data_IF_615282185168
#
_entry.id   IF_615282185168
#
_cell.length_a   1.000
_cell.length_b   1.000
_cell.length_c   1.000
_cell.angle_alpha   90.00
_cell.angle_beta   90.00
_cell.angle_gamma   90.00
#
_symmetry.space_group_name_H-M   'P 1'
#
loop_
_entity.id
_entity.type
_entity.pdbx_description
1 polymer ?
#
# COMPACT_ATOMS: atom_id res chain seq x y z
N UNK A 1 -12.10 -8.36 -7.62
CA UNK A 1 -10.33 -8.56 -7.71
C UNK A 1 -10.64 -7.75 -9.64
N UNK A 2 -11.44 -6.16 -9.23
CA UNK A 2 -10.69 -5.75 -10.71
C UNK A 2 -10.08 -4.40 -9.67
N UNK A 3 -8.82 -4.25 -10.92
CA UNK A 3 -7.53 -2.79 -10.55
C UNK A 3 -6.54 -3.91 -10.65
N UNK A 4 -6.43 -5.47 -10.27
CA UNK A 4 -5.26 -6.16 -9.73
C UNK A 4 -4.54 -6.79 -11.29
N UNK A 5 -3.96 -6.96 -12.16
CA UNK A 5 -3.58 -7.63 -13.61
C UNK A 5 -3.99 -8.97 -13.28
N UNK A 6 -4.26 -9.60 -14.64
CA UNK A 6 -4.29 -10.88 -14.61
C UNK A 6 -3.37 -12.17 -14.23
N UNK A 7 -1.87 -11.32 -14.85
CA UNK A 7 -0.71 -12.04 -13.77
C UNK A 7 -0.70 -12.38 -12.62
N UNK A 8 -0.91 -11.37 -11.77
CA UNK A 8 -0.68 -11.08 -10.84
C UNK A 8 -2.00 -11.95 -9.91
N UNK A 9 -2.87 -11.80 -10.47
CA UNK A 9 -3.95 -12.66 -9.57
C UNK A 9 -3.89 -14.43 -9.52
N UNK A 10 -3.42 -14.72 -10.90
CA UNK A 10 -2.65 -15.95 -11.22
C UNK A 10 -1.48 -16.39 -10.40
N UNK A 11 -0.42 -15.62 -10.06
CA UNK A 11 0.68 -15.69 -9.41
C UNK A 11 0.36 -16.34 -7.99
N UNK A 12 -0.44 -15.43 -7.52
CA UNK A 12 -1.51 -15.64 -5.96
C UNK A 12 -2.40 -16.71 -5.83
N UNK A 13 -3.18 -17.39 -7.09
CA UNK A 13 -3.96 -18.57 -6.85
C UNK A 13 -2.70 -19.65 -7.14
N UNK A 14 -1.81 -19.30 -7.53
CA UNK A 14 -0.82 -20.94 -7.64
C UNK A 14 0.06 -21.02 -6.79
N UNK A 15 0.72 -20.47 -6.14
CA UNK A 15 1.39 -20.38 -5.19
C UNK A 15 1.20 -19.63 -3.95
N UNK A 16 0.83 -20.79 -2.42
CA UNK A 16 0.76 -20.82 -1.19
C UNK A 16 1.94 -20.04 -0.57
N UNK A 17 2.96 -19.81 -1.08
CA UNK A 17 4.14 -19.36 -0.63
C UNK A 17 4.25 -17.94 -1.62
N UNK A 18 3.25 -17.34 -1.74
CA UNK A 18 3.11 -15.76 -1.99
C UNK A 18 2.41 -15.05 -0.89
N UNK A 19 3.05 -14.33 -0.08
CA UNK A 19 2.34 -13.95 1.09
C UNK A 19 0.96 -12.34 0.47
N UNK A 20 0.95 -12.23 -0.57
CA UNK A 20 -0.07 -11.31 -1.31
C UNK A 20 0.73 -10.46 -2.03
N UNK A 21 0.02 -9.16 -2.17
CA UNK A 21 0.29 -7.86 -2.78
C UNK A 21 0.87 -7.18 -1.94
N UNK A 22 2.14 -6.34 -2.30
CA UNK A 22 2.22 -4.88 -1.68
C UNK A 22 1.04 -4.27 -1.15
N UNK A 23 0.27 -3.89 -1.66
CA UNK A 23 -0.95 -3.29 -1.10
C UNK A 23 -1.56 -3.62 -0.11
N UNK A 24 -1.15 -4.91 0.16
CA UNK A 24 -2.07 -6.07 1.25
C UNK A 24 -1.16 -5.96 2.37
N UNK A 25 0.13 -5.51 2.30
CA UNK A 25 1.16 -5.44 3.23
C UNK A 25 1.60 -4.25 3.45
N UNK A 26 1.01 -3.29 3.71
CA UNK A 26 1.34 -1.40 3.61
C UNK A 26 0.05 -1.09 4.25
N UNK A 27 -0.39 0.46 4.99
CA UNK A 27 -0.89 0.93 5.76
C UNK A 27 -0.75 1.77 5.45
N UNK A 28 -1.69 2.62 5.12
CA UNK A 28 -1.79 4.12 4.56
C UNK A 28 -2.54 5.13 4.92
N UNK A 29 -2.05 5.69 5.71
CA UNK A 29 -3.24 7.47 6.04
C UNK A 29 -4.41 7.21 4.99
N UNK A 30 -5.25 7.74 5.09
CA UNK A 30 -6.36 8.18 3.99
C UNK A 30 -6.07 9.32 3.56
N UNK A 31 -6.00 10.35 3.94
CA UNK A 31 -5.45 11.80 3.56
C UNK A 31 -4.10 11.59 2.34
N UNK A 32 -3.19 10.65 2.61
CA UNK A 32 -1.65 10.05 1.68
C UNK A 32 -2.37 9.34 0.27
N UNK A 33 -3.22 8.58 0.72
CA UNK A 33 -3.74 7.18 -0.56
C UNK A 33 -3.18 7.85 -1.90
N UNK A 34 -3.74 8.85 -1.99
CA UNK A 34 -3.55 9.59 -3.59
C UNK A 34 -2.24 9.53 -4.02
N UNK A 35 -1.37 10.46 -2.96
CA UNK A 35 0.14 10.53 -2.96
C UNK A 35 0.94 9.38 -3.32
N UNK A 36 0.71 8.48 -1.67
CA UNK A 36 1.14 7.06 -2.07
C UNK A 36 0.83 5.69 -3.37
N UNK A 37 -0.31 6.49 -3.96
CA UNK A 37 -0.67 5.33 -5.30
C UNK A 37 -0.51 6.25 -6.72
N UNK A 38 0.10 7.57 -6.16
CA UNK A 38 0.84 7.77 -7.51
C UNK A 38 2.05 7.67 -7.58
N UNK A 39 2.96 7.75 -6.03
CA UNK A 39 4.35 7.02 -6.44
C UNK A 39 4.46 5.70 -6.79
N UNK A 40 3.94 4.74 -5.57
CA UNK A 40 3.95 3.35 -6.28
C UNK A 40 3.64 2.93 -7.14
N UNK A 41 2.36 3.55 -7.48
CA UNK A 41 1.60 3.06 -9.38
C UNK A 41 2.11 1.52 -9.22
N UNK A 42 2.16 0.70 -10.59
CA UNK A 42 2.67 -0.36 -10.59
C UNK A 42 3.11 -1.35 -9.50
N UNK A 43 3.96 -1.06 -8.57
CA UNK A 43 4.47 -1.68 -7.53
C UNK A 43 3.44 -1.76 -6.67
N UNK A 44 2.29 -1.19 -6.39
CA UNK A 44 1.43 -2.09 -5.54
C UNK A 44 0.40 -3.23 -5.75
N UNK A 45 1.43 -3.55 -6.96
CA UNK A 45 0.60 -5.12 -7.55
C UNK A 45 1.63 -5.92 -7.71
N UNK A 46 2.92 -5.74 -7.07
CA UNK A 46 4.17 -6.30 -6.54
C UNK A 46 3.50 -7.76 -5.71
N UNK A 47 3.74 -9.23 -6.40
CA UNK A 47 3.34 -10.13 -5.59
C UNK A 47 4.78 -10.49 -4.82
N UNK A 48 4.15 -10.69 -3.11
CA UNK A 48 5.73 -10.65 -2.38
C UNK A 48 5.78 -11.60 -2.22
N UNK A 49 7.24 -12.60 -2.13
CA UNK A 49 7.08 -14.00 -1.58
C UNK A 49 8.53 -13.57 -0.74
N UNK A 50 8.60 -15.04 -0.11
CA UNK A 50 10.10 -14.90 1.21
C UNK A 50 11.28 -14.83 0.37
N UNK A 51 10.86 -16.30 -0.74
CA UNK A 51 12.24 -16.84 -1.36
C UNK A 51 12.42 -16.63 -3.05
N UNK A 52 13.62 -16.33 -3.20
CA UNK A 52 13.65 -16.26 -4.90
C UNK A 52 13.49 -17.33 -5.53
N UNK A 53 13.67 -18.43 -4.76
CA UNK A 53 13.39 -19.54 -5.38
C UNK A 53 11.85 -19.81 -5.61
N UNK A 54 11.21 -19.34 -4.73
CA UNK A 54 9.61 -19.35 -4.92
C UNK A 54 9.40 -18.23 -5.87
N UNK A 55 10.05 -17.09 -5.52
CA UNK A 55 9.80 -16.07 -7.30
C UNK A 55 9.80 -16.66 -8.61
N UNK A 56 11.28 -17.37 -8.75
CA UNK A 56 11.32 -18.53 -9.87
C UNK A 56 10.18 -19.25 -9.98
N UNK A 57 9.62 -20.12 -9.32
CA UNK A 57 8.98 -21.30 -9.23
C UNK A 57 7.57 -20.69 -9.82
N UNK A 58 6.93 -19.51 -9.11
CA UNK A 58 6.17 -18.64 -10.07
C UNK A 58 6.29 -18.19 -11.56
N UNK A 59 7.03 -17.72 -11.51
CA UNK A 59 7.43 -16.94 -12.99
C UNK A 59 7.30 -17.81 -14.31
N UNK A 60 7.58 -19.35 -14.06
CA UNK A 60 7.80 -20.20 -14.48
C UNK A 60 6.43 -21.41 -15.04
N UNK A 61 5.56 -20.73 -13.58
CA UNK A 61 4.45 -21.71 -14.05
C UNK A 61 3.49 -20.96 -15.11
N UNK A 62 3.29 -19.23 -14.85
CA UNK A 62 2.98 -18.07 -15.74
C UNK A 62 3.25 -18.21 -17.26
N UNK A 63 4.55 -18.84 -17.03
CA UNK A 63 5.30 -18.99 -18.30
C UNK A 63 4.48 -20.00 -19.01
N UNK A 64 5.27 -21.15 -18.59
CA UNK A 64 4.45 -22.44 -19.01
C UNK A 64 2.63 -22.47 -19.57
N UNK A 65 1.83 -21.63 -18.53
CA UNK A 65 0.35 -21.75 -18.72
C UNK A 65 0.10 -20.53 -18.93
N UNK A 66 0.78 -20.12 -20.08
CA UNK A 66 0.07 -18.49 -20.62
C UNK A 66 -0.84 -17.57 -20.01
N UNK A 67 -0.54 -17.77 -18.46
CA UNK A 67 -1.58 -16.86 -17.30
C UNK A 67 -1.19 -15.68 -17.34
N UNK A 68 -0.51 -15.18 -17.97
CA UNK A 68 -0.19 -13.59 -18.18
C UNK A 68 1.12 -13.13 -17.70
N UNK A 69 1.82 -11.40 -16.98
CA UNK A 69 2.28 -11.38 -16.69
C UNK A 69 2.10 -10.91 -15.34
N UNK A 70 3.45 -11.15 -14.21
CA UNK A 70 3.12 -10.85 -12.81
C UNK A 70 4.74 -9.81 -12.72
N UNK A 71 4.59 -8.77 -11.66
CA UNK A 71 6.29 -8.51 -11.11
C UNK A 71 6.11 -9.28 -9.41
N UNK A 72 7.30 -9.42 -9.62
CA UNK A 72 7.16 -10.29 -8.18
C UNK A 72 8.53 -9.97 -7.23
N UNK A 73 8.96 -9.76 -6.35
CA UNK A 73 9.71 -9.17 -5.25
C UNK A 73 10.23 -10.36 -4.14
N UNK A 74 10.94 -10.97 -4.13
CA UNK A 74 12.06 -12.04 -3.14
C UNK A 74 12.19 -11.21 -2.24
N UNK A 75 12.15 -11.28 -0.46
CA UNK A 75 12.78 -10.57 -0.14
C UNK A 75 13.99 -10.67 0.87
N UNK A 76 14.01 -12.13 0.21
CA UNK A 76 15.92 -12.41 0.86
C UNK A 76 16.80 -11.66 0.24
N UNK A 77 16.65 -11.30 -1.66
CA UNK A 77 17.21 -10.39 -2.22
C UNK A 77 17.36 -9.19 -1.68
N UNK A 78 16.52 -8.29 -0.75
CA UNK A 78 16.73 -7.20 0.06
C UNK A 78 17.55 -7.16 0.99
N UNK A 79 18.33 -8.15 1.45
CA UNK A 79 19.39 -7.83 2.81
C UNK A 79 20.13 -7.16 1.86
N UNK A 80 20.56 -6.03 3.18
CA UNK A 80 22.06 -5.13 2.65
C UNK A 80 21.60 -3.97 2.07
N UNK A 81 20.69 -3.15 1.99
CA UNK A 81 20.87 -1.79 1.14
C UNK A 81 20.70 -0.61 2.59
N UNK A 82 21.70 0.24 1.71
CA UNK A 82 21.18 1.36 3.01
C UNK A 82 19.93 1.99 2.75
N UNK A 83 19.66 2.55 3.57
CA UNK A 83 18.20 3.23 3.74
C UNK A 83 18.51 4.63 3.50
N UNK A 84 17.83 5.10 2.33
CA UNK A 84 18.57 6.93 2.41
C UNK A 84 17.99 7.34 3.57
N UNK A 85 18.98 7.83 3.90
CA UNK A 85 18.77 9.19 5.37
C UNK A 85 18.02 10.02 4.13
N UNK A 86 17.13 10.62 4.76
CA UNK A 86 16.65 12.12 4.54
C UNK A 86 16.66 13.22 5.84
N UNK A 87 16.79 14.26 5.72
CA UNK A 87 17.41 14.86 6.77
C UNK A 87 16.14 16.01 6.74
N UNK A 88 15.29 15.64 7.73
CA UNK A 88 13.72 16.11 7.72
C UNK A 88 13.40 17.76 8.15
N UNK A 89 15.04 18.41 8.53
CA UNK A 89 15.06 19.93 8.85
C UNK A 89 15.01 20.06 7.66
N UNK A 90 15.62 20.11 5.93
CA UNK A 90 15.31 20.58 5.34
C UNK A 90 14.37 20.23 4.30
N UNK A 91 13.52 19.25 4.81
CA UNK A 91 12.27 19.17 4.64
C UNK A 91 11.03 20.24 4.44
N UNK A 92 11.35 20.29 5.96
CA UNK A 92 10.67 22.13 6.35
C UNK A 92 10.24 22.97 5.58
N UNK A 93 11.98 23.35 5.05
CA UNK A 93 11.82 24.60 4.04
C UNK A 93 11.08 25.06 2.88
N UNK A 94 10.35 23.69 3.00
CA UNK A 94 9.53 23.50 1.46
C UNK A 94 8.11 22.98 2.19
N UNK A 95 7.73 22.37 3.27
CA UNK A 95 6.67 22.18 3.53
C UNK A 95 6.60 20.22 3.43
N UNK A 96 7.40 19.72 2.87
CA UNK A 96 7.79 17.99 2.47
C UNK A 96 7.96 17.28 3.60
N UNK A 97 7.62 16.38 3.79
CA UNK A 97 7.31 14.93 4.92
C UNK A 97 8.02 14.08 4.05
N UNK A 98 8.81 13.09 4.74
CA UNK A 98 9.41 11.90 4.20
C UNK A 98 8.30 11.21 3.94
N UNK A 99 7.92 10.11 3.13
CA UNK A 99 6.57 9.32 2.68
C UNK A 99 6.88 7.92 3.32
N UNK A 100 7.90 7.60 3.61
CA UNK A 100 8.27 6.33 4.20
C UNK A 100 8.29 6.21 5.77
N UNK A 101 8.02 7.43 6.63
CA UNK A 101 7.65 7.39 7.54
C UNK A 101 6.09 7.57 8.12
N UNK A 102 5.16 7.83 6.84
CA UNK A 102 3.89 7.88 6.76
C UNK A 102 3.15 6.56 6.31
N UNK A 103 3.78 5.49 6.13
CA UNK A 103 3.64 4.26 5.84
C UNK A 103 3.68 3.45 6.74
N UNK A 104 2.83 2.53 7.24
CA UNK A 104 2.80 1.65 8.43
C UNK A 104 3.42 0.16 7.17
N UNK A 105 4.13 -0.74 7.45
CA UNK A 105 3.77 -2.47 6.79
C UNK A 105 4.87 -3.65 8.13
N UNK A 106 4.51 -4.65 7.91
CA UNK A 106 5.10 -5.58 8.68
C UNK A 106 6.08 -5.80 8.80
N UNK A 107 7.32 -5.80 9.58
CA UNK A 107 9.26 -5.76 10.13
C UNK A 107 9.21 -6.46 8.01
N UNK A 108 8.91 -7.64 8.07
CA UNK A 108 9.08 -8.21 6.62
C UNK A 108 9.72 -7.77 5.31
N UNK A 109 8.60 -6.63 5.91
CA UNK A 109 8.15 -6.09 4.16
C UNK A 109 8.81 -4.45 4.55
N UNK A 110 9.73 -4.05 5.37
CA UNK A 110 9.91 -2.83 5.49
C UNK A 110 11.14 -2.44 4.63
N UNK A 111 11.89 -3.37 4.41
CA UNK A 111 13.11 -3.42 3.77
C UNK A 111 12.98 -3.17 2.00
N UNK A 112 12.05 -3.34 1.58
CA UNK A 112 10.79 -3.23 0.14
C UNK A 112 10.53 -1.70 0.30
N UNK A 113 9.99 -1.21 1.25
CA UNK A 113 9.61 0.11 1.31
C UNK A 113 10.68 0.68 1.24
N UNK A 114 11.73 0.95 1.95
CA UNK A 114 12.76 1.34 2.22
C UNK A 114 13.60 1.74 0.73
N UNK A 115 13.44 1.03 -0.13
CA UNK A 115 14.18 1.09 -1.26
C UNK A 115 13.00 1.56 -2.02
N UNK A 116 11.49 1.63 -2.20
CA UNK A 116 10.33 2.30 -3.16
C UNK A 116 9.81 3.42 -2.48
N UNK A 117 10.19 3.65 -1.06
CA UNK A 117 9.37 5.32 -0.40
C UNK A 117 10.80 5.92 -0.43
N UNK A 118 11.71 5.57 0.17
CA UNK A 118 13.23 5.76 1.26
C UNK A 118 13.52 7.37 0.20
N UNK A 119 13.59 7.68 -0.92
CA UNK A 119 13.73 8.94 -1.63
C UNK A 119 12.91 9.63 -1.81
N UNK A 120 11.46 9.11 -1.71
CA UNK A 120 9.82 10.29 -2.04
C UNK A 120 9.69 11.06 -0.41
N UNK A 121 9.26 12.11 -0.83
CA UNK A 121 8.84 13.00 -0.26
C UNK A 121 7.65 13.58 -0.63
N UNK A 122 6.60 13.60 0.56
CA UNK A 122 5.46 14.07 0.27
C UNK A 122 5.23 15.69 0.69
N UNK A 123 4.93 16.43 -0.44
CA UNK A 123 4.73 17.93 -0.79
C UNK A 123 3.26 18.49 -0.56
N UNK A 124 3.16 19.66 -0.33
CA UNK A 124 1.74 20.56 -0.71
C UNK A 124 1.32 20.61 -1.48
N UNK A 125 2.28 21.28 -2.68
CA UNK A 125 1.91 21.20 -4.37
C UNK A 125 3.01 21.09 -5.61
N UNK A 126 2.92 21.79 -6.16
CA UNK A 126 3.76 21.12 -7.34
C UNK A 126 4.96 22.39 -7.07
N UNK A 127 4.58 23.45 -6.43
CA UNK A 127 5.44 24.59 -6.51
C UNK A 127 6.72 24.16 -5.62
N UNK A 128 6.14 23.50 -4.35
CA UNK A 128 7.39 22.83 -3.39
C UNK A 128 8.00 21.67 -3.63
N UNK A 129 6.89 20.87 -4.98
CA UNK A 129 7.76 20.22 -5.37
C UNK A 129 9.15 20.37 -6.33
N UNK A 130 8.75 21.64 -7.12
CA UNK A 130 9.91 22.29 -8.07
C UNK A 130 11.25 22.75 -7.19
N UNK A 131 10.67 23.25 -5.63
CA UNK A 131 11.39 24.05 -5.13
C UNK A 131 12.45 23.15 -4.65
N UNK A 132 11.88 22.18 -3.59
CA UNK A 132 12.22 20.84 -3.08
C UNK A 132 13.81 20.35 -4.30
N UNK A 133 12.74 20.21 -5.30
CA UNK A 133 14.19 19.52 -6.80
C UNK A 133 14.74 19.80 -6.99
N UNK A 134 14.83 21.60 -6.76
CA UNK A 134 16.15 22.26 -6.90
C UNK A 134 16.78 22.56 -5.81
N UNK A 135 17.05 21.95 -4.63
CA UNK A 135 17.78 21.94 -3.39
C UNK A 135 18.57 20.28 -3.20
N UNK A 136 17.28 19.25 -3.95
CA UNK A 136 17.65 17.90 -3.53
C UNK A 136 17.42 16.84 -5.02
N UNK A 137 18.42 16.93 -5.32
CA UNK A 137 18.21 16.44 -6.68
C UNK A 137 17.89 15.18 -6.99
N UNK A 138 18.18 14.60 -6.03
CA UNK A 138 18.13 12.51 -5.61
C UNK A 138 16.97 12.30 -5.33
N UNK A 139 16.07 12.90 -5.11
CA UNK A 139 14.94 13.07 -4.41
C UNK A 139 13.39 12.92 -5.16
N UNK A 140 12.27 12.27 -5.20
CA UNK A 140 11.22 12.50 -5.76
C UNK A 140 10.54 13.24 -4.94
N UNK A 141 9.06 13.57 -5.60
CA UNK A 141 8.03 14.56 -4.71
C UNK A 141 6.87 14.24 -5.38
N UNK A 142 6.22 13.63 -4.50
CA UNK A 142 4.81 13.76 -5.01
C UNK A 142 4.06 14.75 -4.03
N UNK A 143 2.50 15.17 -4.87
CA UNK A 143 1.40 16.27 -3.54
C UNK A 143 0.37 15.19 -3.11
N UNK A 144 -0.10 15.75 -1.98
CA UNK A 144 -1.43 15.12 -1.73
C UNK A 144 -2.28 14.82 -3.03
N UNK A 145 -2.55 15.51 -3.58
CA UNK A 145 -3.16 15.36 -4.99
C UNK A 145 -2.76 13.94 -5.98
N UNK A 146 -1.78 13.43 -5.62
CA UNK A 146 -1.21 12.54 -6.79
C UNK A 146 -0.64 12.97 -7.77
N UNK A 147 0.02 14.36 -8.09
CA UNK A 147 1.05 14.98 -8.91
C UNK A 147 2.27 14.04 -8.47
N UNK A 148 3.48 14.15 -9.34
CA UNK A 148 4.78 13.24 -9.40
C UNK A 148 5.68 14.27 -9.88
N UNK A 149 6.60 14.45 -9.04
CA UNK A 149 8.12 14.65 -10.05
C UNK A 149 8.73 14.09 -9.41
N UNK A 150 9.47 13.36 -10.45
CA UNK A 150 10.73 12.41 -10.56
C UNK A 150 11.86 13.61 -9.87
N UNK A 151 12.86 12.72 -9.52
CA UNK A 151 14.39 13.00 -9.74
C UNK A 151 14.83 12.86 -10.79
N UNK A 152 14.56 12.23 -11.78
CA UNK A 152 14.88 12.63 -13.43
C UNK A 152 13.87 13.38 -14.27
N UNK A 153 13.49 14.65 -13.66
CA UNK A 153 12.61 15.68 -13.79
C UNK A 153 11.53 15.71 -14.58
N UNK A 154 10.75 14.13 -14.40
CA UNK A 154 9.72 13.82 -14.86
C UNK A 154 8.13 14.04 -14.34
N UNK A 155 7.90 14.87 -14.84
CA UNK A 155 6.03 15.15 -14.16
C UNK A 155 5.05 13.90 -14.59
N UNK A 156 4.33 13.17 -13.57
CA UNK A 156 3.39 12.68 -14.15
C UNK A 156 2.18 12.98 -12.95
N UNK A 157 1.01 12.98 -13.28
CA UNK A 157 -0.30 13.20 -13.13
C UNK A 157 -1.15 13.99 -13.65
N UNK A 158 -2.61 14.23 -13.29
CA UNK A 158 -3.58 14.45 -14.17
C UNK A 158 -4.70 13.32 -13.75
N UNK A 159 -5.92 13.76 -13.80
CA UNK A 159 -7.05 12.84 -13.64
C UNK A 159 -7.21 12.40 -15.10
N UNK A 160 -7.51 11.13 -15.00
CA UNK A 160 -7.96 10.29 -16.34
C UNK A 160 -9.47 9.99 -15.83
N UNK A 161 -9.87 10.25 -17.73
CA UNK A 161 -11.04 10.24 -17.47
C UNK A 161 -11.77 8.50 -17.91
N UNK A 162 -10.68 7.80 -17.08
CA UNK A 162 -10.76 6.11 -17.00
C UNK A 162 -11.27 5.95 -15.59
N UNK A 163 -12.54 5.43 -15.77
CA UNK A 163 -13.03 4.94 -14.62
C UNK A 163 -12.04 4.79 -13.47
N UNK A 164 -12.19 5.44 -12.08
CA UNK A 164 -11.16 5.01 -10.90
C UNK A 164 -11.16 3.90 -10.88
N UNK A 165 -9.87 3.22 -11.52
CA UNK A 165 -9.62 1.60 -11.14
C UNK A 165 -9.31 1.98 -9.68
N UNK A 166 -10.40 1.71 -8.78
CA UNK A 166 -10.98 1.86 -7.76
C UNK A 166 -9.69 1.65 -6.78
N UNK A 167 -9.06 2.25 -6.08
CA UNK A 167 -7.89 2.61 -5.51
C UNK A 167 -7.76 1.15 -5.08
N UNK A 168 -6.58 0.76 -4.94
CA UNK A 168 -6.15 -0.60 -4.81
C UNK A 168 -5.53 -0.43 -2.63
N UNK A 169 -5.67 0.84 -2.14
CA UNK A 169 -5.49 1.28 -0.74
C UNK A 169 -6.49 1.81 -0.23
N UNK A 170 -7.60 2.39 -0.91
CA UNK A 170 -8.65 2.96 -0.75
C UNK A 170 -9.54 1.75 -0.49
N UNK A 171 -10.07 1.34 -1.00
CA UNK A 171 -10.76 0.00 -1.11
C UNK A 171 -10.35 -1.15 0.27
N UNK A 172 -8.89 -1.36 0.36
CA UNK A 172 -8.33 -1.96 1.20
C UNK A 172 -8.67 -1.22 2.73
N UNK A 173 -8.85 -0.20 2.95
CA UNK A 173 -9.21 0.63 3.88
C UNK A 173 -10.15 0.36 4.34
N UNK A 174 -11.30 0.79 3.43
CA UNK A 174 -12.92 0.83 3.41
C UNK A 174 -12.96 -0.89 3.85
N UNK A 175 -12.32 -1.52 3.14
CA UNK A 175 -12.80 -3.14 3.64
C UNK A 175 -12.37 -3.46 5.50
N UNK A 176 -11.44 -2.57 5.33
CA UNK A 176 -11.11 -2.91 7.21
C UNK A 176 -12.09 -2.34 8.29
N UNK A 177 -12.32 -0.94 7.78
CA UNK A 177 -13.08 -0.02 8.39
C UNK A 177 -14.22 -0.60 8.26
N UNK A 178 -14.98 -1.19 7.39
CA UNK A 178 -16.19 -2.43 7.30
C UNK A 178 -16.27 -3.44 8.25
N UNK A 179 -15.02 -4.23 8.26
CA UNK A 179 -14.37 -5.38 9.13
C UNK A 179 -15.48 -4.78 10.80
N UNK A 180 -14.13 -3.73 11.01
CA UNK A 180 -13.92 -2.92 12.42
C UNK A 180 -15.65 -2.65 12.72
N UNK A 181 -16.50 -2.57 11.80
CA UNK A 181 -18.00 -1.79 12.54
C UNK A 181 -18.96 -3.52 12.75
N UNK A 182 -18.67 -4.38 11.41
CA UNK A 182 -19.14 -5.56 12.01
C UNK A 182 -18.43 -6.35 13.36
N UNK A 183 -17.43 -6.20 13.69
CA UNK A 183 -17.08 -6.55 15.18
C UNK A 183 -17.91 -6.03 15.86
N UNK A 184 -17.93 -4.97 16.00
CA UNK A 184 -18.40 -3.86 16.90
C UNK A 184 -19.69 -4.42 17.24
N UNK A 185 -20.70 -4.15 15.91
CA UNK A 185 -21.99 -4.79 15.80
C UNK A 185 -22.32 -6.07 16.71
N UNK A 186 -21.46 -6.90 16.21
CA UNK A 186 -21.57 -8.31 17.00
C UNK A 186 -21.21 -8.37 18.10
N UNK A 187 -20.43 -7.27 18.62
CA UNK A 187 -20.58 -7.09 20.08
C UNK A 187 -21.52 -7.01 21.06
N UNK A 188 -22.20 -5.70 19.92
CA UNK A 188 -23.20 -4.85 20.28
C UNK A 188 -24.61 -5.87 20.13
N UNK A 189 -24.58 -6.90 19.16
CA UNK A 189 -25.61 -8.14 18.73
C UNK A 189 -25.95 -8.82 20.42
N UNK A 190 -24.38 -9.67 20.82
CA UNK A 190 -24.35 -10.44 21.69
C UNK A 190 -25.02 -9.74 22.96
N UNK A 191 -24.59 -8.64 23.62
CA UNK A 191 -24.84 -8.17 24.95
C UNK A 191 -25.92 -7.87 25.10
N UNK A 192 -27.27 -7.17 23.74
CA UNK A 192 -28.34 -7.37 23.82
C UNK A 192 -29.06 -8.80 23.62
N UNK A 193 -28.63 -9.63 23.08
CA UNK A 193 -29.19 -10.76 22.98
C UNK A 193 -28.78 -11.58 24.68
N UNK A 194 -27.78 -11.19 25.35
CA UNK A 194 -27.48 -11.97 26.89
C UNK A 194 -28.76 -11.16 27.37
N UNK A 195 -28.83 -9.76 27.75
CA UNK A 195 -29.66 -9.01 27.91
C UNK A 195 -31.44 -9.61 28.43
N UNK A 196 -31.62 -9.59 26.93
CA UNK A 196 -32.78 -10.10 26.80
C UNK A 196 -33.05 -11.61 26.98
N UNK A 197 -32.06 -12.49 27.16
CA UNK A 197 -32.08 -13.56 27.83
C UNK A 197 -32.37 -13.82 28.94
N UNK A 198 -31.81 -12.77 29.78
CA UNK A 198 -31.60 -12.25 31.60
C UNK A 198 -32.93 -11.81 31.68
N UNK A 199 -33.79 -11.09 30.90
CA UNK A 199 -34.92 -10.57 31.57
C UNK A 199 -36.09 -11.05 31.02
N UNK A 200 -35.82 -12.66 30.00
CA UNK A 200 -36.45 -13.55 29.65
C UNK A 200 -36.82 -14.77 31.14
N UNK A 201 -35.27 -15.27 31.60
CA UNK A 201 -35.24 -15.61 32.43
C UNK A 201 -36.42 -15.35 34.28
N UNK A 202 -35.92 -13.82 34.17
CA UNK A 202 -36.61 -13.00 35.66
C UNK A 202 -38.03 -13.31 35.56
N UNK A 203 -38.89 -13.08 33.91
CA UNK A 203 -40.05 -13.04 33.59
C UNK A 203 -40.65 -14.40 33.99
N UNK A 204 -40.10 -15.53 33.66
CA UNK A 204 -40.88 -16.84 33.95
C UNK A 204 -40.24 -17.23 35.75
N UNK A 205 -39.88 -16.39 36.03
CA UNK A 205 -39.71 -16.84 37.75
C UNK A 205 -40.47 -15.99 38.41
N UNK A 206 -41.27 -15.31 37.88
CA UNK A 206 -42.50 -13.98 38.76
C UNK A 206 -44.08 -15.53 38.26
#
# INVERSE_FOLDING_TARGET
NEGVSTGAQAALKESEAALGLLADQIRVPEDLVGAVEAALGRHLQLVVTKQATQAKAILQSLSEGKKGRADIVALDLLSGGETPSIDEAKLNEFGGVAALGQVGCDADVQPLLDRLLGRLVIVPDLDAAIRGRAAHRDLDFVTRAGELLSRHGVFSGGRGNGSASASLLARKNEIADLEKELEGLGETVNKHSREKGDLQAEQTTL
#
